data_IF_437214961071
#
_entry.id   IF_437214961071
#
_cell.length_a   1.000
_cell.length_b   1.000
_cell.length_c   1.000
_cell.angle_alpha   90.00
_cell.angle_beta   90.00
_cell.angle_gamma   90.00
#
_symmetry.space_group_name_H-M   'P 1'
#
loop_
_entity.id
_entity.type
_entity.pdbx_description
1 polymer ?
#
# COMPACT_ATOMS: atom_id res chain seq x y z
N UNK A 1 14.09 -30.41 15.77
CA UNK A 1 15.11 -28.99 16.70
C UNK A 1 13.90 -27.95 16.20
N UNK A 2 12.70 -28.31 16.86
CA UNK A 2 12.40 -26.66 16.80
C UNK A 2 12.58 -25.78 17.18
N UNK A 3 13.16 -24.51 16.12
CA UNK A 3 13.84 -23.61 16.29
C UNK A 3 12.62 -22.39 17.06
N UNK A 4 12.94 -21.96 17.99
CA UNK A 4 12.03 -20.89 18.65
C UNK A 4 12.51 -19.71 17.70
N UNK A 5 11.56 -19.40 16.84
CA UNK A 5 11.44 -18.26 16.31
C UNK A 5 10.68 -17.56 17.82
N UNK A 6 11.66 -16.56 17.74
CA UNK A 6 11.74 -15.29 18.63
C UNK A 6 10.84 -14.81 18.06
N UNK A 7 9.63 -14.41 18.31
CA UNK A 7 8.72 -13.56 18.18
C UNK A 7 8.71 -12.24 18.36
N UNK A 8 9.01 -11.33 17.32
CA UNK A 8 9.93 -10.26 17.68
C UNK A 8 8.48 -9.33 17.75
N UNK A 9 8.92 -8.65 19.10
CA UNK A 9 7.83 -7.43 19.43
C UNK A 9 8.23 -6.47 19.30
N UNK A 10 7.09 -6.07 18.27
CA UNK A 10 7.38 -4.68 17.50
C UNK A 10 7.61 -3.64 18.25
N UNK A 11 6.78 -3.13 19.79
CA UNK A 11 6.68 -2.61 20.52
C UNK A 11 7.54 -2.31 20.98
N UNK A 12 8.70 -2.96 21.09
CA UNK A 12 9.79 -3.04 21.46
C UNK A 12 11.05 -3.22 21.33
N UNK A 13 10.72 -2.28 19.86
CA UNK A 13 12.14 -2.58 18.73
C UNK A 13 12.10 -0.54 18.65
N UNK A 14 13.38 0.41 18.60
CA UNK A 14 13.63 1.12 18.63
C UNK A 14 13.02 1.86 16.92
N UNK A 15 12.78 3.30 16.80
CA UNK A 15 12.15 3.29 15.92
C UNK A 15 12.11 3.37 14.29
N UNK A 16 13.75 2.99 14.12
CA UNK A 16 14.54 2.85 12.76
C UNK A 16 14.69 1.07 12.98
N UNK A 17 14.70 0.31 13.73
CA UNK A 17 14.36 -1.09 13.60
C UNK A 17 12.91 -1.08 13.63
N UNK A 18 12.05 -0.57 14.17
CA UNK A 18 10.54 -0.85 13.37
C UNK A 18 10.73 -0.54 12.10
N UNK A 19 10.97 0.51 11.67
CA UNK A 19 10.57 0.84 10.56
C UNK A 19 11.53 0.00 9.37
N UNK A 20 12.66 -0.70 9.56
CA UNK A 20 13.01 -1.60 8.63
C UNK A 20 12.57 -2.81 8.84
N UNK A 21 11.85 -3.55 10.18
CA UNK A 21 11.34 -4.38 10.09
C UNK A 21 9.65 -4.43 10.07
N UNK A 22 8.82 -2.98 9.37
CA UNK A 22 7.93 -2.89 9.16
C UNK A 22 8.04 -3.10 6.77
N UNK A 23 9.59 -2.76 6.48
CA UNK A 23 9.93 -2.84 5.83
C UNK A 23 9.86 -4.03 5.03
N UNK A 24 10.60 -5.19 5.92
CA UNK A 24 10.24 -6.62 5.73
C UNK A 24 8.85 -7.53 5.82
N UNK A 25 7.55 -6.72 6.69
CA UNK A 25 6.61 -7.44 7.11
C UNK A 25 5.82 -6.95 5.58
N UNK A 26 5.97 -5.70 4.98
CA UNK A 26 5.36 -5.35 3.64
C UNK A 26 5.97 -6.51 2.49
N UNK A 27 6.81 -6.83 2.76
CA UNK A 27 7.89 -7.40 1.88
C UNK A 27 7.21 -9.09 2.04
N UNK A 28 6.89 -9.77 2.49
CA UNK A 28 6.40 -10.72 3.62
C UNK A 28 4.40 -10.55 3.38
N UNK A 29 4.04 -9.93 2.86
CA UNK A 29 2.45 -8.88 3.11
C UNK A 29 1.64 -9.27 4.35
N UNK A 30 2.79 -9.02 5.53
CA UNK A 30 2.18 -9.17 6.87
C UNK A 30 1.31 -8.23 7.30
N UNK A 31 0.05 -7.86 7.29
CA UNK A 31 -1.05 -7.19 7.26
C UNK A 31 -1.01 -6.84 8.83
N UNK A 32 -1.08 -7.46 9.80
CA UNK A 32 -1.28 -7.80 11.05
C UNK A 32 -0.83 -6.77 11.33
N UNK A 33 1.12 -7.41 11.21
CA UNK A 33 1.99 -6.71 11.55
C UNK A 33 2.42 -5.26 11.29
N UNK A 34 1.90 -4.99 10.08
CA UNK A 34 1.85 -3.42 9.40
C UNK A 34 0.54 -2.83 10.02
N UNK A 35 -0.31 -3.27 10.32
CA UNK A 35 -1.09 -2.51 11.01
C UNK A 35 -0.77 -1.96 12.62
N UNK A 36 -0.38 -2.89 13.31
CA UNK A 36 0.47 -2.94 14.63
C UNK A 36 1.38 -1.84 14.74
N UNK A 37 2.60 -1.57 13.85
CA UNK A 37 3.77 -0.84 13.29
C UNK A 37 3.50 0.34 12.74
N UNK A 38 2.28 0.37 12.04
CA UNK A 38 1.77 1.90 11.66
C UNK A 38 1.03 2.57 13.34
N UNK A 39 0.48 1.79 14.35
CA UNK A 39 0.12 1.94 15.43
C UNK A 39 1.01 2.96 16.14
N UNK A 40 1.55 2.09 16.07
CA UNK A 40 3.09 1.98 17.47
C UNK A 40 3.91 3.74 17.05
N UNK A 41 3.98 3.56 15.58
CA UNK A 41 4.75 4.76 15.40
C UNK A 41 3.80 6.19 16.10
N UNK A 42 2.67 5.80 15.02
CA UNK A 42 1.89 7.18 15.64
C UNK A 42 1.59 7.41 17.36
N UNK A 43 1.67 6.40 18.05
CA UNK A 43 1.39 6.56 19.54
C UNK A 43 2.75 7.39 19.54
N UNK A 44 4.03 7.10 18.96
CA UNK A 44 5.54 7.79 19.65
C UNK A 44 4.95 9.10 19.04
N UNK A 45 4.20 9.53 18.59
CA UNK A 45 4.42 10.59 18.30
C UNK A 45 4.80 11.12 16.43
N UNK A 46 4.98 10.01 15.85
CA UNK A 46 5.26 10.02 14.08
C UNK A 46 3.68 10.97 13.75
N UNK A 47 4.37 11.93 12.72
CA UNK A 47 3.60 12.29 11.85
C UNK A 47 2.62 11.07 10.73
N UNK A 48 1.10 11.04 10.41
CA UNK A 48 0.80 10.49 9.38
C UNK A 48 1.79 10.26 7.99
N UNK A 49 1.98 11.35 7.35
CA UNK A 49 2.64 11.45 6.14
C UNK A 49 4.39 11.04 6.84
N UNK A 50 4.74 11.04 8.14
CA UNK A 50 6.23 10.46 7.98
C UNK A 50 5.98 9.16 8.24
N UNK A 51 5.24 8.46 8.63
CA UNK A 51 4.75 6.97 8.76
C UNK A 51 4.76 6.43 7.41
N UNK A 52 3.55 6.98 6.60
CA UNK A 52 3.62 6.80 5.03
C UNK A 52 4.93 6.82 4.11
N UNK A 53 5.16 8.19 4.27
CA UNK A 53 6.67 8.19 3.45
C UNK A 53 7.73 6.67 3.91
N UNK A 54 8.36 6.90 5.36
CA UNK A 54 9.18 6.03 5.54
C UNK A 54 9.09 4.65 6.04
N UNK A 55 7.96 4.15 6.59
CA UNK A 55 7.47 2.92 6.42
C UNK A 55 6.63 2.49 5.73
N UNK A 56 5.70 2.85 4.88
CA UNK A 56 5.17 2.38 4.21
C UNK A 56 5.76 2.21 2.24
N UNK A 57 5.86 3.52 1.83
CA UNK A 57 6.36 4.11 0.58
C UNK A 57 7.46 3.23 0.13
N UNK A 58 8.42 3.41 1.25
CA UNK A 58 10.11 3.26 1.07
C UNK A 58 10.09 1.58 1.13
N UNK A 59 9.43 0.51 2.18
CA UNK A 59 8.99 -0.80 2.10
C UNK A 59 8.54 -1.24 0.85
N UNK A 60 7.22 -0.14 -0.19
CA UNK A 60 6.54 -0.59 -0.98
C UNK A 60 7.82 -0.53 -2.62
N UNK A 61 8.88 0.37 -2.45
CA UNK A 61 9.72 0.65 -3.53
C UNK A 61 10.54 -0.48 -3.63
N UNK A 62 11.14 -0.95 -1.93
CA UNK A 62 12.10 -2.36 -1.89
C UNK A 62 11.33 -3.26 -3.03
N UNK A 63 9.71 -3.58 -2.67
CA UNK A 63 9.11 -4.40 -3.18
C UNK A 63 9.21 -4.59 -5.11
N UNK A 64 9.02 -3.13 -5.73
CA UNK A 64 8.81 -2.44 -6.51
C UNK A 64 10.37 -3.15 -7.38
N UNK A 65 11.44 -2.76 -7.04
CA UNK A 65 12.33 -2.78 -7.27
C UNK A 65 12.57 -4.51 -7.52
N UNK A 66 12.44 -5.15 -6.79
CA UNK A 66 13.05 -6.62 -6.72
C UNK A 66 11.08 -7.36 -7.73
N UNK A 67 10.59 -6.99 -7.98
CA UNK A 67 9.52 -7.08 -8.60
C UNK A 67 9.89 -7.23 -10.55
N UNK A 68 10.51 -5.76 -10.36
CA UNK A 68 11.30 -5.13 -12.24
C UNK A 68 12.21 -6.21 -11.79
N UNK A 69 13.13 -6.66 -10.86
CA UNK A 69 14.35 -7.00 -10.92
C UNK A 69 14.02 -8.63 -11.35
N UNK A 70 12.67 -9.13 -11.28
CA UNK A 70 12.22 -10.64 -11.45
C UNK A 70 12.50 -11.53 -10.41
N UNK A 71 12.53 -11.51 -8.70
CA UNK A 71 12.64 -11.59 -8.01
C UNK A 71 11.54 -11.80 -7.18
N UNK A 72 10.91 -10.68 -7.06
CA UNK A 72 9.09 -11.55 -6.67
C UNK A 72 8.64 -11.60 -7.99
N UNK A 73 7.56 -12.22 -7.31
CA UNK A 73 6.54 -12.36 -8.71
C UNK A 73 4.74 -11.68 -8.54
N UNK A 74 3.84 -11.72 -9.52
CA UNK A 74 2.42 -11.03 -9.10
C UNK A 74 2.23 -11.56 -7.71
N UNK A 75 2.29 -12.61 -7.51
CA UNK A 75 0.92 -13.04 -5.88
C UNK A 75 1.67 -12.41 -4.97
N UNK A 76 3.19 -12.30 -4.83
CA UNK A 76 3.92 -11.41 -3.42
C UNK A 76 4.11 -9.95 -3.72
N UNK A 77 3.86 -9.75 -4.52
CA UNK A 77 4.15 -7.84 -4.31
C UNK A 77 1.99 -7.70 -4.24
N UNK A 78 1.23 -8.94 -4.37
CA UNK A 78 -0.37 -8.60 -4.33
C UNK A 78 -0.57 -8.23 -2.89
N UNK A 79 0.14 -9.87 -2.21
CA UNK A 79 0.34 -9.54 -0.84
C UNK A 79 0.88 -8.12 -0.03
N UNK A 80 2.16 -7.91 -0.62
CA UNK A 80 2.84 -6.81 -0.31
C UNK A 80 1.66 -5.64 -0.02
N UNK A 81 0.81 -5.75 -1.94
CA UNK A 81 0.03 -4.41 -1.38
C UNK A 81 -1.50 -4.21 -1.21
N UNK A 82 -1.57 -5.38 -0.33
CA UNK A 82 -2.50 -5.69 0.64
C UNK A 82 -2.25 -4.97 1.91
N UNK A 83 -1.15 -5.50 2.31
CA UNK A 83 -0.47 -5.35 3.75
C UNK A 83 -0.28 -3.54 3.68
N UNK A 84 0.30 -2.83 2.21
CA UNK A 84 0.22 -1.34 2.62
C UNK A 84 -1.02 -0.59 2.64
N UNK A 85 -2.20 -1.32 1.95
CA UNK A 85 -3.35 -0.73 1.56
C UNK A 85 -4.38 -1.10 3.68
N UNK A 86 -3.51 -2.19 4.01
CA UNK A 86 -4.06 -2.14 5.43
C UNK A 86 -3.48 -0.98 6.70
N UNK A 87 -1.70 -0.82 6.07
CA UNK A 87 -1.81 0.48 6.91
C UNK A 87 -2.58 1.88 6.34
N UNK A 88 -2.67 1.87 4.85
CA UNK A 88 -3.04 3.27 4.38
C UNK A 88 -4.85 3.56 4.86
N UNK A 89 -5.36 2.22 5.50
CA UNK A 89 -6.39 2.39 6.14
C UNK A 89 -6.73 2.87 7.22
N UNK A 90 -5.95 3.10 7.59
CA UNK A 90 -5.20 3.74 9.24
C UNK A 90 -5.03 5.25 9.02
N UNK A 91 -4.13 4.99 8.46
CA UNK A 91 -3.36 6.38 7.94
C UNK A 91 -4.57 7.73 6.98
N UNK A 92 -4.65 7.00 6.34
CA UNK A 92 -5.96 8.11 5.50
C UNK A 92 -6.91 9.22 5.99
N UNK A 93 -7.78 8.62 7.06
CA UNK A 93 -8.48 9.82 7.52
C UNK A 93 -7.73 10.82 8.63
N UNK A 94 -6.55 10.57 9.10
CA UNK A 94 -5.46 11.50 9.71
C UNK A 94 -4.74 12.02 8.80
N UNK A 95 -4.44 11.65 7.81
CA UNK A 95 -3.88 12.61 6.46
C UNK A 95 -5.12 13.72 5.08
N UNK A 96 -5.65 13.57 5.66
CA UNK A 96 -7.66 13.88 5.05
C UNK A 96 -7.42 15.06 6.18
N UNK A 97 -7.30 14.88 7.18
CA UNK A 97 -7.35 15.97 8.28
C UNK A 97 -5.40 16.88 8.15
N UNK A 98 -4.84 16.63 7.85
CA UNK A 98 -3.19 17.06 7.87
C UNK A 98 -3.45 17.88 6.31
N UNK A 99 -2.51 18.59 5.92
CA UNK A 99 -2.09 19.83 4.90
C UNK A 99 -1.09 18.64 4.09
N UNK A 100 -1.33 17.29 4.49
CA UNK A 100 -0.07 16.27 4.25
C UNK A 100 -0.16 16.52 2.43
N UNK A 101 0.61 16.40 1.66
CA UNK A 101 0.75 16.01 -0.13
C UNK A 101 0.38 15.00 0.05
N UNK A 102 -0.84 14.70 -0.64
CA UNK A 102 -1.53 13.28 -1.07
C UNK A 102 0.00 13.14 -3.08
N UNK A 103 -0.54 12.05 -2.76
CA UNK A 103 0.61 11.30 -3.72
C UNK A 103 -0.25 11.78 -5.08
N UNK A 104 -1.60 11.45 -5.37
CA UNK A 104 -2.23 11.36 -6.45
C UNK A 104 -3.38 11.16 -6.84
N UNK A 105 -4.30 10.71 -7.39
CA UNK A 105 -5.50 10.05 -7.82
C UNK A 105 -5.95 9.55 -8.91
N UNK A 106 -5.50 8.46 -9.19
CA UNK A 106 -5.76 7.45 -10.55
C UNK A 106 -7.47 7.05 -10.55
N UNK A 107 -8.06 7.91 -11.88
CA UNK A 107 -9.14 6.62 -11.72
C UNK A 107 -8.91 5.86 -13.60
N UNK A 108 -9.40 4.38 -12.71
CA UNK A 108 -9.11 3.48 -13.66
C UNK A 108 -10.46 2.63 -14.54
N UNK A 109 -10.46 2.45 -15.29
CA UNK A 109 -12.01 1.25 -15.98
C UNK A 109 -11.63 0.89 -17.17
N UNK A 110 -12.44 -0.14 -17.45
CA UNK A 110 -12.46 -0.86 -18.66
C UNK A 110 -13.33 -0.08 -19.52
N UNK A 111 -12.66 -0.12 -20.76
CA UNK A 111 -13.46 0.72 -21.96
C UNK A 111 -14.79 -0.02 -22.90
N UNK A 112 -15.65 0.89 -23.34
CA UNK A 112 -17.00 0.03 -23.50
C UNK A 112 -16.32 -0.93 -24.73
N UNK A 113 -17.63 -2.24 -24.69
CA UNK A 113 -17.30 -3.22 -24.98
C UNK A 113 -16.34 -4.47 -24.32
N UNK A 114 -15.97 -3.75 -23.72
CA UNK A 114 -14.96 -4.73 -23.13
C UNK A 114 -15.16 -5.40 -21.67
N UNK A 115 -15.30 -6.71 -21.02
CA UNK A 115 -15.77 -6.72 -19.51
C UNK A 115 -14.40 -7.41 -19.30
N UNK A 116 -13.09 -7.48 -19.35
CA UNK A 116 -11.95 -7.98 -18.63
C UNK A 116 -11.98 -6.65 -17.65
N UNK A 117 -11.73 -7.76 -16.01
CA UNK A 117 -11.47 -6.66 -14.86
C UNK A 117 -10.25 -7.02 -14.23
N UNK A 118 -9.80 -8.58 -14.56
CA UNK A 118 -8.67 -8.78 -13.24
C UNK A 118 -7.52 -7.81 -13.86
N UNK A 119 -7.12 -7.86 -15.18
CA UNK A 119 -6.14 -6.46 -15.30
C UNK A 119 -5.82 -5.43 -14.91
N UNK A 120 -7.09 -5.16 -14.68
CA UNK A 120 -7.49 -3.70 -14.80
C UNK A 120 -7.47 -3.18 -12.72
N UNK A 121 -8.02 -4.40 -11.71
CA UNK A 121 -8.04 -4.58 -11.03
C UNK A 121 -6.60 -5.17 -10.21
N UNK A 122 -5.94 -5.58 -10.66
CA UNK A 122 -3.84 -5.93 -10.54
C UNK A 122 -3.65 -4.48 -11.04
N UNK A 123 -3.78 -3.92 -11.73
CA UNK A 123 -2.75 -2.35 -11.65
C UNK A 123 -3.44 -1.31 -10.42
N UNK A 124 -5.22 -1.60 -10.21
CA UNK A 124 -5.44 -0.49 -9.35
C UNK A 124 -4.85 -1.00 -8.01
N UNK A 125 -4.58 -2.37 -7.40
CA UNK A 125 -4.36 -2.78 -6.32
C UNK A 125 -2.72 -2.63 -6.51
N UNK A 126 -2.06 -2.19 -7.26
CA UNK A 126 -0.44 -1.98 -7.64
C UNK A 126 -0.55 -0.34 -7.11
N UNK A 127 -1.23 0.16 -7.59
CA UNK A 127 -1.34 1.48 -7.61
C UNK A 127 -1.67 2.01 -6.01
N UNK A 128 -2.71 1.57 -5.71
CA UNK A 128 -3.57 1.56 -4.47
C UNK A 128 -2.00 1.16 -3.40
N UNK A 129 -1.33 0.10 -3.61
CA UNK A 129 0.14 -0.12 -2.98
C UNK A 129 1.21 0.85 -3.01
N UNK A 130 1.07 1.36 -3.81
CA UNK A 130 1.80 2.78 -3.90
C UNK A 130 1.28 3.94 -3.74
N UNK A 131 0.49 4.32 -3.18
CA UNK A 131 -0.16 5.33 -2.11
C UNK A 131 -1.21 6.13 -2.95
N UNK A 132 -1.36 6.03 -3.96
CA UNK A 132 -2.08 6.37 -4.77
C UNK A 132 -3.88 6.41 -4.55
N UNK A 133 -4.95 7.33 -4.44
CA UNK A 133 -6.33 6.90 -4.40
C UNK A 133 -6.74 6.32 -5.80
N UNK A 134 -7.01 5.36 -5.92
CA UNK A 134 -7.54 4.58 -6.84
C UNK A 134 -9.13 4.71 -7.16
N UNK A 135 -9.68 5.13 -8.10
CA UNK A 135 -11.04 5.40 -7.87
C UNK A 135 -11.86 4.39 -9.02
N UNK A 136 -11.92 3.32 -8.83
CA UNK A 136 -12.57 1.88 -10.04
C UNK A 136 -13.94 2.29 -10.49
N UNK A 137 -13.99 2.76 -11.48
CA UNK A 137 -15.30 3.43 -12.36
C UNK A 137 -15.98 1.93 -13.05
N UNK A 138 -15.17 0.94 -12.96
CA UNK A 138 -15.83 -0.93 -13.27
C UNK A 138 -15.99 -0.96 -14.98
N UNK A 139 -16.05 -1.55 -15.60
CA UNK A 139 -15.97 -2.16 -17.24
C UNK A 139 -17.19 -1.95 -17.61
N UNK A 140 -17.12 -1.85 -18.89
CA UNK A 140 -17.77 -1.57 -20.16
C UNK A 140 -18.37 0.13 -20.47
N UNK A 141 -17.01 0.81 -19.53
CA UNK A 141 -17.37 2.22 -19.46
C UNK A 141 -17.67 2.92 -21.00
N UNK A 142 -18.44 3.85 -21.25
CA UNK A 142 -18.68 4.61 -22.36
C UNK A 142 -17.36 5.76 -22.49
N UNK A 143 -17.49 6.04 -22.99
CA UNK A 143 -16.16 7.70 -23.82
C UNK A 143 -17.05 8.75 -22.83
N UNK A 144 -18.00 8.91 -22.66
CA UNK A 144 -18.61 10.06 -21.51
C UNK A 144 -18.56 10.01 -20.55
N UNK A 145 -18.61 8.63 -20.10
CA UNK A 145 -18.05 8.16 -18.15
C UNK A 145 -16.71 8.10 -18.03
N UNK A 146 -15.86 8.14 -19.25
CA UNK A 146 -14.44 8.80 -19.24
C UNK A 146 -14.55 10.47 -19.33
N UNK A 147 -15.23 10.78 -20.11
CA UNK A 147 -14.74 12.09 -20.19
C UNK A 147 -14.89 12.89 -19.13
N UNK A 148 -16.55 12.74 -18.35
CA UNK A 148 -16.91 13.34 -17.23
C UNK A 148 -15.63 13.20 -15.76
N UNK A 149 -15.01 12.59 -15.98
CA UNK A 149 -13.78 12.55 -15.08
C UNK A 149 -12.76 14.13 -14.53
N UNK A 150 -13.12 14.34 -16.10
CA UNK A 150 -11.91 15.83 -15.94
C UNK A 150 -13.03 17.19 -16.07
N UNK A 151 -14.05 16.93 -15.43
CA UNK A 151 -14.74 17.78 -14.76
C UNK A 151 -15.21 17.63 -13.29
#
# INVERSE_FOLDING_TARGET
MSGEEDDIILSELADDELVEQMHQDLYDGLKEEIEEGVQILLERGWSPYKVLTEALVEGMRIVGIDFRDGILFVPEVLLAANAMKAGMAILRPLLAESDAPQQGRIVIGTVKGDIHDIGKNLVGMMMEGAGFEVIDIGINTDVDGLSLIHI
#
